data_IF_492799440168
#
_entry.id   IF_492799440168
#
_cell.length_a   1.000
_cell.length_b   1.000
_cell.length_c   1.000
_cell.angle_alpha   90.00
_cell.angle_beta   90.00
_cell.angle_gamma   90.00
#
_symmetry.space_group_name_H-M   'P 1'
#
loop_
_entity.id
_entity.type
_entity.pdbx_description
1 polymer ?
#
# COMPACT_ATOMS: atom_id res chain seq x y z
N UNK A 1 10.94 1.38 2.64
CA UNK A 1 10.14 2.13 2.48
C UNK A 1 10.63 3.36 0.72
N UNK A 2 9.39 3.20 0.37
CA UNK A 2 9.61 4.34 -1.28
C UNK A 2 9.18 5.41 -1.31
N UNK A 3 7.91 6.15 -0.54
CA UNK A 3 7.37 7.00 -0.05
C UNK A 3 7.27 7.58 0.43
N UNK A 4 6.93 8.54 1.09
CA UNK A 4 6.28 9.51 1.70
C UNK A 4 5.65 10.58 1.46
N UNK A 5 4.92 11.16 1.99
CA UNK A 5 3.99 12.45 1.90
C UNK A 5 2.77 13.10 3.01
N UNK A 6 2.45 14.03 2.97
CA UNK A 6 1.17 14.47 3.62
C UNK A 6 0.20 13.95 3.28
N UNK A 7 0.04 13.77 1.64
CA UNK A 7 -1.13 13.40 1.31
C UNK A 7 -0.70 12.58 -0.04
N UNK A 8 -1.35 11.64 -1.05
CA UNK A 8 -1.08 10.67 -1.31
C UNK A 8 -0.57 10.94 -3.06
N UNK A 9 -0.29 12.32 -3.13
CA UNK A 9 -0.10 12.64 -4.39
C UNK A 9 1.36 12.78 -4.06
N UNK A 10 1.90 13.55 -3.04
CA UNK A 10 3.22 13.86 -2.41
C UNK A 10 3.93 12.47 -1.71
N UNK A 11 3.28 11.36 -1.50
CA UNK A 11 4.08 10.28 -1.61
C UNK A 11 3.91 9.58 -3.08
N UNK A 12 3.70 10.02 -3.88
CA UNK A 12 3.21 9.11 -5.45
C UNK A 12 4.68 9.93 -5.91
N UNK A 13 4.62 11.42 -5.68
CA UNK A 13 5.86 12.09 -6.55
C UNK A 13 7.23 11.44 -5.72
N UNK A 14 6.98 11.01 -4.50
CA UNK A 14 8.40 11.16 -3.41
C UNK A 14 8.99 9.49 -3.64
N UNK A 15 8.12 8.68 -4.20
CA UNK A 15 8.47 7.72 -5.04
C UNK A 15 9.46 7.37 -6.49
N UNK A 16 9.05 8.73 -6.86
CA UNK A 16 9.62 9.15 -8.38
C UNK A 16 10.93 9.50 -8.28
N UNK A 17 11.43 10.27 -7.16
CA UNK A 17 12.91 10.52 -6.40
C UNK A 17 13.56 9.41 -5.70
N UNK A 18 12.77 8.04 -6.03
CA UNK A 18 13.89 6.79 -5.36
C UNK A 18 14.43 5.87 -6.61
N UNK A 19 15.88 6.17 -6.23
CA UNK A 19 16.72 5.39 -7.82
C UNK A 19 16.18 4.12 -8.33
N UNK A 20 15.80 4.31 -9.59
CA UNK A 20 15.67 3.08 -10.56
C UNK A 20 16.22 1.67 -10.62
N UNK A 21 17.61 2.25 -10.18
CA UNK A 21 18.44 0.44 -9.79
C UNK A 21 17.82 0.18 -8.25
N UNK A 22 17.76 0.61 -7.29
CA UNK A 22 17.10 0.12 -5.81
C UNK A 22 15.75 -0.51 -6.34
N UNK A 23 15.17 0.19 -7.28
CA UNK A 23 13.33 -0.26 -7.92
C UNK A 23 13.32 -1.80 -8.62
N UNK A 24 14.36 -1.48 -9.89
CA UNK A 24 14.49 -2.12 -10.67
C UNK A 24 14.08 -4.07 -10.34
N UNK A 25 15.15 -4.45 -9.17
CA UNK A 25 15.00 -6.23 -8.84
C UNK A 25 13.41 -6.41 -8.62
N UNK A 26 12.56 -5.69 -7.85
CA UNK A 26 11.65 -6.13 -8.06
C UNK A 26 10.19 -5.62 -8.84
N UNK A 27 10.99 -5.30 -9.75
CA UNK A 27 9.58 -4.75 -11.16
C UNK A 27 9.78 -5.77 -12.25
N UNK A 28 10.56 -7.11 -12.09
CA UNK A 28 10.86 -7.79 -13.12
C UNK A 28 10.23 -8.38 -13.58
N UNK A 29 10.11 -8.89 -14.74
CA UNK A 29 8.61 -9.96 -15.46
C UNK A 29 8.89 -11.12 -14.89
N UNK A 30 9.92 -11.51 -14.24
CA UNK A 30 10.09 -13.03 -13.63
C UNK A 30 9.80 -13.27 -12.13
N UNK A 31 9.18 -11.64 -11.74
CA UNK A 31 8.60 -11.52 -10.39
C UNK A 31 7.23 -11.14 -9.94
N UNK A 32 6.30 -11.84 -8.96
CA UNK A 32 5.09 -12.13 -9.24
C UNK A 32 4.71 -10.18 -8.19
N UNK A 33 3.30 -9.58 -8.29
CA UNK A 33 3.28 -8.53 -7.25
C UNK A 33 2.26 -8.17 -7.18
N UNK A 34 1.74 -7.40 -6.20
CA UNK A 34 0.80 -7.41 -5.48
C UNK A 34 0.60 -5.98 -4.77
N UNK A 35 -0.17 -4.67 -4.99
CA UNK A 35 -0.33 -3.63 -4.43
C UNK A 35 -1.83 -3.75 -3.36
N UNK A 36 -1.37 -3.79 -1.83
CA UNK A 36 -2.05 -3.79 -0.82
C UNK A 36 -2.89 -2.25 -0.44
N UNK A 37 -3.99 -1.73 0.21
CA UNK A 37 -4.59 -0.30 0.28
C UNK A 37 -4.85 -0.58 1.64
N UNK A 38 -4.44 -0.10 3.09
CA UNK A 38 -5.02 0.21 4.17
C UNK A 38 -5.06 1.60 4.33
N UNK A 39 -6.11 1.82 4.94
CA UNK A 39 -6.30 3.16 6.07
C UNK A 39 -6.46 2.93 8.09
N UNK A 40 -5.31 4.18 8.23
CA UNK A 40 -5.08 3.95 10.01
C UNK A 40 -6.45 5.33 10.40
N UNK A 41 -7.19 4.84 10.77
CA UNK A 41 -8.30 5.96 11.13
C UNK A 41 -9.49 6.15 10.14
N UNK A 42 -9.60 5.57 9.28
CA UNK A 42 -10.36 5.25 8.48
C UNK A 42 -10.37 4.31 7.64
N UNK A 43 -11.40 3.08 7.47
CA UNK A 43 -11.29 2.03 6.79
C UNK A 43 -11.97 2.25 5.14
N UNK A 44 -10.92 2.34 4.26
CA UNK A 44 -10.98 2.74 3.02
C UNK A 44 -12.04 2.10 2.08
N UNK A 45 -13.03 2.35 1.32
CA UNK A 45 -13.83 1.60 0.79
C UNK A 45 -13.79 0.87 -0.62
N UNK A 46 -14.09 -0.62 -0.51
CA UNK A 46 -13.22 -1.03 -1.76
C UNK A 46 -13.12 -0.48 -3.31
N UNK A 47 -14.90 0.34 -3.36
CA UNK A 47 -14.60 0.87 -4.92
C UNK A 47 -13.48 2.17 -4.86
N UNK A 48 -12.97 2.54 -3.75
CA UNK A 48 -11.91 3.45 -3.76
C UNK A 48 -10.34 3.18 -3.77
N UNK A 49 -10.08 1.88 -3.38
CA UNK A 49 -9.36 1.52 -3.49
C UNK A 49 -8.54 1.02 -4.73
N UNK A 50 -8.89 1.30 -5.79
CA UNK A 50 -8.51 1.91 -6.89
C UNK A 50 -8.24 2.57 -7.56
N UNK A 51 -8.66 3.89 -6.99
CA UNK A 51 -8.12 5.28 -7.56
C UNK A 51 -7.12 5.27 -6.66
N UNK A 52 -6.86 5.00 -5.40
CA UNK A 52 -5.57 5.40 -4.33
C UNK A 52 -4.56 4.20 -5.38
N UNK A 53 -4.78 3.37 -6.00
CA UNK A 53 -3.59 2.52 -6.52
C UNK A 53 -2.96 3.62 -7.73
N UNK A 54 -4.39 3.98 -8.57
CA UNK A 54 -3.57 4.63 -9.64
C UNK A 54 -2.89 5.80 -9.81
N UNK A 55 -2.59 6.54 -8.74
CA UNK A 55 -1.57 7.62 -8.31
C UNK A 55 -0.27 6.51 -7.97
N UNK A 56 0.11 5.83 -8.27
CA UNK A 56 1.15 5.00 -8.32
C UNK A 56 1.22 4.17 -9.67
N UNK A 57 0.54 4.65 -10.78
CA UNK A 57 0.43 3.92 -12.18
C UNK A 57 2.07 4.62 -12.88
N UNK A 58 2.94 5.38 -12.25
CA UNK A 58 4.18 5.64 -12.87
C UNK A 58 5.27 4.58 -12.52
N UNK A 59 4.82 3.48 -11.88
CA UNK A 59 5.94 2.20 -11.55
C UNK A 59 5.19 1.57 -12.11
N UNK A 60 6.44 1.01 -13.69
CA UNK A 60 6.21 0.15 -14.14
C UNK A 60 6.52 -1.47 -13.95
N UNK A 61 5.26 -2.23 -13.27
CA UNK A 61 5.67 -3.34 -12.94
C UNK A 61 5.59 -3.99 -14.08
N UNK A 62 6.13 -5.31 -14.74
CA UNK A 62 6.78 -5.75 -15.25
C UNK A 62 5.80 -7.59 -15.19
N UNK A 63 5.86 -7.96 -13.84
CA UNK A 63 5.79 -9.29 -13.60
C UNK A 63 4.14 -9.46 -13.64
N UNK A 64 3.73 -10.52 -13.27
CA UNK A 64 2.26 -11.02 -13.15
C UNK A 64 1.86 -10.39 -12.13
N UNK A 65 0.94 -9.97 -11.83
CA UNK A 65 -0.07 -9.61 -10.88
C UNK A 65 -0.49 -10.66 -9.96
N UNK A 66 -0.63 -10.88 -8.56
CA UNK A 66 -0.95 -12.26 -8.08
C UNK A 66 -1.32 -11.79 -6.12
N UNK A 67 -2.26 -11.53 -6.52
CA UNK A 67 -3.54 -11.29 -4.91
C UNK A 67 -2.80 -12.31 -3.90
N UNK A 68 -2.54 -13.47 -4.15
CA UNK A 68 -2.37 -14.28 -3.01
C UNK A 68 -0.58 -14.75 -2.75
N UNK A 69 0.26 -14.66 -1.95
CA UNK A 69 1.44 -14.76 -1.26
C UNK A 69 2.30 -14.17 -2.87
N UNK A 70 2.23 -13.10 -3.08
CA UNK A 70 3.09 -12.61 -4.45
C UNK A 70 4.27 -12.61 -4.10
N UNK A 71 5.73 -12.54 -4.72
CA UNK A 71 6.93 -12.39 -5.02
C UNK A 71 7.69 -10.88 -3.92
N UNK A 72 6.40 -10.12 -4.34
CA UNK A 72 6.52 -8.65 -3.99
C UNK A 72 5.27 -8.28 -3.93
N UNK A 73 4.93 -7.86 -2.06
CA UNK A 73 4.32 -7.04 -1.89
C UNK A 73 3.98 -5.86 -1.23
N UNK A 74 3.50 -4.78 -1.99
CA UNK A 74 3.32 -3.93 -2.02
C UNK A 74 2.50 -3.07 -1.10
N UNK A 75 2.52 -2.32 -0.66
CA UNK A 75 1.19 -1.63 0.55
C UNK A 75 1.39 0.17 0.36
N UNK A 76 0.10 0.19 0.15
CA UNK A 76 -0.34 2.48 0.70
C UNK A 76 -0.79 1.92 2.06
N UNK A 77 -0.52 2.86 2.70
CA UNK A 77 -0.73 2.70 3.70
C UNK A 77 -0.92 4.62 4.06
N UNK A 78 -2.38 4.83 4.62
CA UNK A 78 -3.30 6.25 4.50
C UNK A 78 -3.34 6.43 5.79
N UNK A 79 -3.12 7.96 6.70
CA UNK A 79 -3.18 7.92 8.25
C UNK A 79 -4.06 8.67 7.71
N UNK A 80 -5.29 9.03 8.78
CA UNK A 80 -6.30 9.67 8.38
C UNK A 80 -7.16 10.22 10.27
N UNK A 81 -7.79 11.45 10.29
CA UNK A 81 -7.88 11.95 11.76
C UNK A 81 -9.13 10.59 11.78
N UNK A 82 -9.02 10.15 13.07
CA UNK A 82 -10.09 8.88 13.98
C UNK A 82 -11.44 9.85 13.99
N UNK A 83 -12.31 9.96 12.82
CA UNK A 83 -13.48 10.02 12.94
C UNK A 83 -15.05 9.24 12.41
N UNK A 84 -15.86 9.89 12.12
CA UNK A 84 -17.39 9.52 12.12
C UNK A 84 -16.78 8.32 10.73
N UNK A 85 -17.03 6.81 10.32
CA UNK A 85 -16.59 6.03 9.34
C UNK A 85 -17.40 6.12 8.36
N UNK A 86 -18.59 7.07 8.79
CA UNK A 86 -19.60 6.96 7.55
C UNK A 86 -19.45 8.22 6.85
N UNK A 87 -18.86 9.17 7.28
CA UNK A 87 -18.20 10.47 6.29
C UNK A 87 -17.80 10.28 5.15
N UNK A 88 -18.18 10.66 3.65
CA UNK A 88 -17.75 10.30 2.60
C UNK A 88 -16.11 10.36 2.68
N UNK A 89 -15.41 9.02 1.55
CA UNK A 89 -13.76 9.13 1.80
C UNK A 89 -13.84 10.46 0.78
N UNK A 90 -14.14 11.09 0.04
CA UNK A 90 -13.65 12.03 -0.86
C UNK A 90 -13.69 13.66 0.09
N UNK A 91 -14.40 13.35 1.20
CA UNK A 91 -14.28 14.51 2.41
C UNK A 91 -13.41 14.49 3.09
N UNK A 92 -12.58 13.32 3.49
CA UNK A 92 -11.42 13.34 3.81
C UNK A 92 -9.74 13.56 3.46
N UNK A 93 -9.12 14.17 4.36
CA UNK A 93 -7.73 14.37 4.05
C UNK A 93 -6.73 13.59 4.95
N UNK A 94 -5.71 13.09 3.92
CA UNK A 94 -4.65 12.37 5.01
C UNK A 94 -3.86 13.16 5.85
N UNK A 95 -3.86 12.18 6.73
CA UNK A 95 -2.77 13.23 7.84
C UNK A 95 -1.53 12.68 6.96
N UNK A 96 -1.02 11.56 6.86
CA UNK A 96 -0.09 10.72 6.13
C UNK A 96 -0.12 9.74 4.99
N UNK A 97 0.74 9.39 4.03
CA UNK A 97 0.88 8.52 3.14
C UNK A 97 1.76 8.03 2.95
N UNK A 98 1.92 6.52 3.10
CA UNK A 98 3.40 5.69 2.83
C UNK A 98 3.18 4.92 1.52
N UNK A 99 4.01 4.84 0.73
CA UNK A 99 4.52 3.72 -0.40
C UNK A 99 5.33 3.01 0.00
N UNK A 100 5.78 1.65 -0.16
CA UNK A 100 6.58 0.84 0.28
C UNK A 100 6.11 -1.10 -0.35
N UNK A 101 7.73 -1.54 -0.38
CA UNK A 101 7.71 -3.26 -0.36
C UNK A 101 7.78 -3.54 0.90
N UNK A 102 6.84 -4.37 1.15
CA UNK A 102 7.42 -5.40 2.78
C UNK A 102 8.45 -6.15 2.62
N UNK A 103 9.47 -6.06 3.85
CA UNK A 103 10.67 -6.97 3.85
C UNK A 103 10.65 -7.91 4.92
N UNK A 104 10.50 -8.84 4.62
CA UNK A 104 10.42 -10.31 5.49
C UNK A 104 9.85 -11.74 4.95
N UNK A 105 10.52 -12.79 5.79
CA UNK A 105 10.50 -14.11 5.79
C UNK A 105 8.49 -14.53 5.98
N UNK A 106 8.05 -13.58 6.49
CA UNK A 106 6.41 -13.50 7.19
C UNK A 106 5.70 -12.99 6.14
N UNK A 107 6.02 -12.34 4.90
CA UNK A 107 5.04 -11.70 3.89
C UNK A 107 3.74 -12.85 3.33
N UNK A 108 4.26 -14.65 3.46
CA UNK A 108 3.08 -15.39 3.25
C UNK A 108 2.81 -15.51 4.84
N UNK A 109 3.53 -15.17 5.85
CA UNK A 109 2.77 -15.89 7.20
C UNK A 109 2.59 -15.42 8.75
N UNK A 110 2.53 -13.84 8.03
CA UNK A 110 2.25 -12.75 9.23
C UNK A 110 0.58 -12.31 9.37
N UNK A 111 0.22 -12.81 8.04
CA UNK A 111 -1.33 -13.08 8.00
C UNK A 111 -1.82 -13.86 8.75
N UNK A 112 -1.26 -15.21 8.95
CA UNK A 112 -1.63 -16.44 9.65
C UNK A 112 -1.69 -16.00 11.47
N UNK A 113 -0.61 -15.26 11.81
CA UNK A 113 -0.49 -14.69 12.95
C UNK A 113 -1.42 -13.51 13.12
N UNK A 114 -1.94 -12.90 12.92
CA UNK A 114 -2.64 -11.24 13.74
C UNK A 114 -4.17 -12.78 13.48
N UNK A 115 -4.41 -13.32 13.28
CA UNK A 115 -5.98 -13.78 13.31
C UNK A 115 -5.93 -14.43 14.88
N UNK A 116 -4.68 -14.64 15.51
CA UNK A 116 -4.72 -15.42 17.12
C UNK A 116 -4.52 -14.40 18.11
N UNK A 117 -4.54 -12.74 17.96
CA UNK A 117 -4.37 -11.76 18.73
C UNK A 117 -5.68 -10.81 18.56
N UNK A 118 -6.91 -11.23 18.30
CA UNK A 118 -7.90 -11.13 18.30
C UNK A 118 -8.74 -10.96 19.46
N UNK A 119 -8.38 -10.86 20.32
CA UNK A 119 -8.42 -10.50 21.77
C UNK A 119 -10.05 -9.64 21.94
N UNK A 120 -11.20 -10.38 21.30
CA UNK A 120 -12.62 -10.21 22.13
C UNK A 120 -12.70 -10.22 23.50
N UNK A 121 -12.45 -9.30 24.55
CA UNK A 121 -12.98 -8.96 25.53
C UNK A 121 -14.35 -8.35 25.81
#
# INVERSE_FOLDING_TARGET
LWGRGSSIIECAEATKLLSEEFKAPYLVESSSWSVMVEGFGYSIPMKNQESVRKNFSHIAFEGPVRCRNPDNMFWVLLEYEARDQTEPFETRTELQAFFGREVGAAAAAARRLVGRNDLKK
#
